data_IF_170675701934
#
_entry.id   IF_170675701934
#
_cell.length_a   1.000
_cell.length_b   1.000
_cell.length_c   1.000
_cell.angle_alpha   90.00
_cell.angle_beta   90.00
_cell.angle_gamma   90.00
#
_symmetry.space_group_name_H-M   'P 1'
#
loop_
_entity.id
_entity.type
_entity.pdbx_description
1 polymer ?
#
# COMPACT_ATOMS: atom_id res chain seq x y z
N UNK A 1 22.20 17.91 -59.59
CA UNK A 1 23.15 18.83 -58.53
C UNK A 1 22.39 18.60 -57.48
N UNK A 2 22.51 18.25 -56.72
CA UNK A 2 23.37 18.72 -55.61
C UNK A 2 22.48 19.10 -54.43
N UNK A 3 22.11 18.77 -53.22
CA UNK A 3 23.60 18.12 -51.96
C UNK A 3 22.92 17.53 -50.77
N UNK A 4 23.31 16.75 -50.64
CA UNK A 4 22.39 15.99 -48.84
C UNK A 4 23.15 17.03 -48.10
N UNK A 5 22.97 16.95 -46.73
CA UNK A 5 23.11 17.78 -45.84
C UNK A 5 22.72 16.51 -44.69
N UNK A 6 23.60 16.19 -44.24
CA UNK A 6 23.88 14.76 -43.09
C UNK A 6 23.64 15.69 -41.37
N UNK A 7 23.22 15.36 -41.01
CA UNK A 7 23.64 16.19 -39.63
C UNK A 7 23.81 15.12 -38.17
N UNK A 8 24.43 14.30 -37.89
CA UNK A 8 24.74 13.65 -36.62
C UNK A 8 24.96 14.23 -35.33
N UNK A 9 23.65 13.68 -34.45
CA UNK A 9 23.98 14.31 -33.16
C UNK A 9 24.24 13.26 -32.30
N UNK A 10 25.77 13.72 -31.89
CA UNK A 10 26.21 12.60 -30.80
C UNK A 10 25.81 12.51 -29.40
N UNK A 11 25.60 11.10 -29.32
CA UNK A 11 25.28 11.11 -27.94
C UNK A 11 26.28 10.75 -26.85
N UNK A 12 26.39 11.73 -25.79
CA UNK A 12 26.99 11.71 -24.83
C UNK A 12 26.43 10.59 -23.25
N UNK A 13 27.33 9.68 -24.04
CA UNK A 13 27.72 8.53 -22.24
C UNK A 13 28.17 9.53 -21.40
N UNK A 14 27.66 9.87 -19.86
CA UNK A 14 28.30 9.90 -18.81
C UNK A 14 27.90 8.79 -17.73
N UNK A 15 29.44 8.15 -17.56
CA UNK A 15 29.32 7.08 -16.91
C UNK A 15 30.42 8.18 -15.63
N UNK A 16 29.58 7.60 -14.48
CA UNK A 16 30.42 8.31 -13.30
C UNK A 16 30.42 6.94 -12.72
N UNK A 17 32.41 6.80 -12.53
CA UNK A 17 33.02 5.90 -11.95
C UNK A 17 33.13 6.48 -10.34
N UNK A 18 33.07 5.21 -9.13
CA UNK A 18 33.21 5.31 -8.04
C UNK A 18 34.79 5.64 -7.48
N UNK A 19 35.26 6.23 -7.12
CA UNK A 19 36.73 6.07 -6.93
C UNK A 19 36.75 5.61 -5.15
N UNK A 20 36.83 4.48 -4.35
CA UNK A 20 37.23 4.13 -3.21
C UNK A 20 38.83 4.38 -3.48
N UNK A 21 39.29 5.19 -2.19
CA UNK A 21 40.87 5.69 -2.25
C UNK A 21 40.93 5.14 -0.23
N UNK A 22 42.10 3.68 -0.39
CA UNK A 22 42.25 3.70 0.80
C UNK A 22 43.22 4.35 0.84
N UNK A 23 43.29 5.25 2.06
CA UNK A 23 44.58 5.01 2.97
C UNK A 23 45.06 4.72 4.10
N UNK A 24 45.84 3.88 4.68
CA UNK A 24 46.36 3.54 5.86
C UNK A 24 46.80 4.29 6.22
N UNK A 25 46.94 4.76 7.45
CA UNK A 25 48.17 5.35 8.73
C UNK A 25 47.76 4.48 9.85
N UNK A 26 48.83 3.95 10.78
CA UNK A 26 48.94 3.42 11.92
C UNK A 26 48.85 4.64 13.19
N UNK A 27 48.63 4.91 13.79
CA UNK A 27 48.88 5.32 15.25
C UNK A 27 48.63 4.70 16.17
N UNK A 28 48.98 4.38 17.20
CA UNK A 28 48.65 3.71 18.63
C UNK A 28 47.94 4.41 19.70
N UNK A 29 47.51 3.28 20.32
CA UNK A 29 46.62 3.27 21.83
C UNK A 29 47.32 3.93 22.79
N UNK A 30 45.80 4.55 24.06
CA UNK A 30 46.03 3.27 24.87
C UNK A 30 44.00 3.56 25.46
N UNK A 31 43.75 2.32 25.70
CA UNK A 31 43.03 2.01 26.79
C UNK A 31 41.79 3.19 27.34
N UNK A 32 40.81 2.61 27.36
CA UNK A 32 39.52 3.14 28.29
C UNK A 32 38.18 1.94 28.34
N UNK A 33 38.81 1.08 29.04
CA UNK A 33 37.42 0.63 30.22
C UNK A 33 35.99 0.32 29.45
N UNK A 34 35.40 -0.96 29.50
CA UNK A 34 34.33 -1.77 28.67
C UNK A 34 33.51 -1.04 30.21
N UNK A 35 32.77 -0.63 30.52
CA UNK A 35 31.34 -0.63 31.63
C UNK A 35 30.10 -1.31 30.45
N UNK A 36 29.95 -2.42 31.14
CA UNK A 36 28.70 -2.99 30.99
C UNK A 36 27.90 -2.18 32.17
N UNK A 37 26.52 -2.20 31.64
CA UNK A 37 25.33 -1.28 31.72
C UNK A 37 24.29 -2.68 31.93
N UNK A 38 24.35 -3.47 33.37
CA UNK A 38 23.19 -4.59 33.56
C UNK A 38 21.83 -3.33 33.54
N UNK A 39 20.44 -3.58 32.85
CA UNK A 39 19.63 -3.36 33.29
C UNK A 39 18.92 -4.28 33.86
N UNK A 40 18.33 -3.88 35.21
CA UNK A 40 17.41 -4.58 35.96
C UNK A 40 16.34 -4.15 35.81
N UNK A 41 15.40 -5.95 35.63
CA UNK A 41 13.38 -5.47 35.21
C UNK A 41 13.41 -5.85 36.99
N UNK A 42 12.61 -4.56 37.60
CA UNK A 42 12.13 -4.00 38.29
C UNK A 42 10.62 -4.74 38.04
N UNK A 43 10.26 -6.17 39.18
CA UNK A 43 8.98 -6.93 39.41
C UNK A 43 8.21 -5.59 40.40
N UNK A 44 7.06 -4.81 39.73
CA UNK A 44 6.18 -4.18 40.99
C UNK A 44 4.94 -5.30 40.74
N UNK A 45 5.02 -6.56 42.50
CA UNK A 45 3.70 -6.52 42.61
C UNK A 45 2.32 -5.42 43.48
N UNK A 46 1.20 -5.75 42.70
CA UNK A 46 0.61 -4.63 43.32
C UNK A 46 0.03 -5.77 44.14
N UNK A 47 -0.09 -5.68 45.45
CA UNK A 47 -1.12 -5.85 46.12
C UNK A 47 -2.43 -5.45 46.81
N UNK A 48 -3.64 -6.48 46.09
CA UNK A 48 -5.20 -6.11 46.27
C UNK A 48 -5.36 -6.33 47.32
N UNK A 49 -5.73 -4.70 47.81
CA UNK A 49 -6.43 -5.17 49.95
C UNK A 49 -8.06 -5.31 49.09
N UNK A 50 -7.99 -6.32 49.94
CA UNK A 50 -9.54 -6.77 49.76
C UNK A 50 -10.63 -5.98 50.30
N UNK A 51 -11.47 -5.81 50.31
CA UNK A 51 -13.12 -5.14 51.19
C UNK A 51 -14.04 -6.29 50.26
N UNK A 52 -15.30 -6.31 52.02
CA UNK A 52 -15.76 -7.21 51.95
C UNK A 52 -17.15 -7.37 51.87
N UNK A 53 -17.64 -8.81 51.30
CA UNK A 53 -18.87 -9.09 50.95
C UNK A 53 -19.67 -8.92 52.18
N UNK A 54 -21.00 -7.72 51.26
CA UNK A 54 -22.44 -8.11 52.06
C UNK A 54 -23.57 -9.24 51.35
N UNK A 55 -24.15 -9.51 52.15
CA UNK A 55 -24.85 -10.57 52.08
C UNK A 55 -26.61 -10.06 51.44
N UNK A 56 -26.86 -10.45 50.69
CA UNK A 56 -28.30 -9.96 50.29
C UNK A 56 -29.25 -11.33 49.62
N UNK A 57 -29.99 -12.30 50.88
CA UNK A 57 -30.62 -13.15 50.66
C UNK A 57 -31.78 -13.35 49.71
N UNK A 58 -32.13 -14.53 49.34
CA UNK A 58 -32.88 -15.34 49.22
C UNK A 58 -34.43 -14.84 49.29
N UNK A 59 -35.60 -14.81 48.05
CA UNK A 59 -36.92 -15.33 47.81
C UNK A 59 -36.57 -15.83 47.48
N UNK A 60 -37.55 -17.40 47.39
CA UNK A 60 -37.73 -18.79 47.06
C UNK A 60 -39.15 -18.15 46.31
N UNK A 61 -39.80 -18.48 45.84
CA UNK A 61 -41.28 -18.35 45.15
C UNK A 61 -41.36 -19.74 43.89
N UNK A 62 -41.96 -20.89 44.66
CA UNK A 62 -42.76 -22.07 43.93
C UNK A 62 -43.58 -21.58 43.09
N UNK A 63 -43.35 -22.24 41.79
CA UNK A 63 -44.11 -21.73 41.03
C UNK A 63 -44.31 -23.61 40.06
N UNK A 64 -45.70 -24.51 40.26
CA UNK A 64 -45.96 -25.60 39.71
C UNK A 64 -45.66 -25.97 38.21
N UNK A 65 -45.73 -27.45 38.39
CA UNK A 65 -45.68 -28.04 37.31
C UNK A 65 -46.83 -28.29 36.52
N UNK A 66 -46.47 -28.19 35.08
CA UNK A 66 -47.39 -28.50 33.78
C UNK A 66 -46.48 -29.04 33.14
N UNK A 67 -46.43 -30.95 33.00
CA UNK A 67 -46.50 -31.83 31.87
C UNK A 67 -47.04 -31.63 30.80
N UNK A 68 -46.23 -31.22 29.70
CA UNK A 68 -46.39 -31.60 28.44
C UNK A 68 -45.58 -32.30 27.75
N UNK A 69 -46.27 -32.92 26.92
CA UNK A 69 -45.59 -34.23 26.10
C UNK A 69 -44.55 -34.37 24.81
N UNK A 70 -43.78 -35.07 25.45
CA UNK A 70 -42.63 -35.42 24.31
C UNK A 70 -43.52 -35.42 22.61
N UNK A 71 -42.84 -34.69 22.13
CA UNK A 71 -43.16 -34.66 20.52
C UNK A 71 -41.44 -34.85 19.90
N UNK A 72 -40.94 -35.92 19.25
CA UNK A 72 -39.49 -35.69 18.59
C UNK A 72 -38.88 -34.75 17.78
N UNK A 73 -38.26 -34.41 18.10
CA UNK A 73 -37.36 -33.27 17.08
C UNK A 73 -36.18 -33.58 17.08
N UNK A 74 -36.11 -33.76 16.10
CA UNK A 74 -35.12 -34.91 15.43
C UNK A 74 -34.04 -33.68 15.12
N UNK A 75 -33.00 -33.95 15.85
CA UNK A 75 -31.70 -32.57 15.79
C UNK A 75 -31.05 -32.68 14.78
N UNK A 76 -31.38 -31.83 13.33
CA UNK A 76 -30.08 -31.69 11.98
C UNK A 76 -29.44 -31.59 12.80
N UNK A 77 -27.88 -32.75 13.27
CA UNK A 77 -26.81 -32.06 13.31
C UNK A 77 -26.30 -31.10 11.93
N UNK A 78 -26.83 -29.98 12.33
CA UNK A 78 -25.81 -28.86 10.93
C UNK A 78 -24.28 -28.99 11.30
N UNK A 79 -23.73 -29.94 10.37
CA UNK A 79 -22.52 -30.48 9.98
C UNK A 79 -21.37 -29.13 10.00
N UNK A 80 -21.36 -28.26 11.10
CA UNK A 80 -19.96 -26.75 11.14
C UNK A 80 -18.81 -27.49 10.16
N UNK A 81 -19.25 -27.00 8.67
CA UNK A 81 -18.44 -27.86 7.80
C UNK A 81 -17.01 -27.16 8.32
N UNK A 82 -15.99 -27.80 8.12
CA UNK A 82 -15.04 -27.73 8.48
C UNK A 82 -14.12 -26.56 6.98
N UNK A 83 -14.12 -25.41 7.07
CA UNK A 83 -13.95 -24.28 6.27
C UNK A 83 -12.87 -24.75 5.52
N UNK A 84 -12.94 -25.63 4.40
CA UNK A 84 -11.80 -26.05 3.66
C UNK A 84 -10.75 -24.56 3.47
N UNK A 85 -9.59 -24.76 3.71
CA UNK A 85 -8.81 -23.55 3.51
C UNK A 85 -8.93 -23.55 1.77
N UNK A 86 -9.24 -22.80 1.36
CA UNK A 86 -9.10 -21.97 0.18
C UNK A 86 -7.83 -22.30 -0.56
N UNK A 87 -8.03 -23.20 -1.87
CA UNK A 87 -7.20 -23.79 -2.04
C UNK A 87 -6.48 -21.94 -3.13
N UNK A 88 -5.15 -21.82 -2.80
CA UNK A 88 -4.40 -20.80 -3.55
C UNK A 88 -4.15 -21.20 -4.83
N UNK A 89 -4.65 -20.11 -5.63
CA UNK A 89 -4.58 -20.00 -7.14
C UNK A 89 -3.01 -20.20 -7.50
N UNK A 90 -2.78 -20.69 -8.28
CA UNK A 90 -1.26 -20.76 -9.06
C UNK A 90 -1.33 -19.34 -9.48
N UNK A 91 -0.10 -18.53 -9.65
CA UNK A 91 -0.05 -17.27 -10.57
C UNK A 91 1.31 -17.11 -11.12
N UNK A 92 1.18 -16.21 -12.13
CA UNK A 92 2.46 -16.10 -13.19
C UNK A 92 2.55 -14.58 -12.33
N UNK A 93 3.92 -14.76 -11.33
CA UNK A 93 4.36 -13.25 -10.76
C UNK A 93 5.30 -12.50 -11.54
N UNK A 94 5.48 -11.48 -12.15
CA UNK A 94 6.46 -10.85 -13.17
C UNK A 94 6.76 -9.63 -12.16
N UNK A 95 8.50 -10.03 -12.15
CA UNK A 95 9.25 -8.99 -11.19
C UNK A 95 9.81 -10.08 -10.09
N UNK A 96 10.93 -9.93 -9.48
CA UNK A 96 11.30 -11.01 -8.27
C UNK A 96 11.46 -10.14 -7.24
N UNK A 97 11.59 -9.00 -6.98
CA UNK A 97 11.41 -7.62 -6.27
C UNK A 97 10.64 -7.94 -4.96
N UNK A 98 11.00 -7.48 -4.12
CA UNK A 98 10.35 -7.43 -2.80
C UNK A 98 9.58 -7.93 -2.58
N UNK A 99 8.17 -7.02 -3.10
CA UNK A 99 6.82 -7.79 -3.23
C UNK A 99 6.56 -9.13 -4.04
N UNK A 100 7.23 -8.94 -5.08
CA UNK A 100 7.05 -10.27 -5.88
C UNK A 100 7.84 -11.78 -5.00
N UNK A 101 8.84 -11.55 -4.53
CA UNK A 101 9.12 -12.66 -3.53
C UNK A 101 8.19 -12.59 -2.39
N UNK A 102 7.87 -12.07 -2.01
CA UNK A 102 7.15 -12.35 -0.65
C UNK A 102 5.72 -13.27 -1.14
N UNK A 103 4.96 -12.47 -2.20
CA UNK A 103 3.96 -13.09 -2.79
C UNK A 103 3.78 -14.28 -3.27
N UNK A 104 5.03 -14.70 -4.11
CA UNK A 104 5.61 -16.11 -4.41
C UNK A 104 5.53 -16.55 -3.28
N UNK A 105 6.11 -16.45 -2.32
CA UNK A 105 6.09 -17.76 -1.10
C UNK A 105 4.61 -17.52 -0.41
N UNK A 106 3.96 -16.98 -0.58
CA UNK A 106 2.37 -17.60 -0.11
C UNK A 106 1.65 -17.98 -1.48
N UNK A 107 2.73 -17.99 -2.60
CA UNK A 107 1.65 -19.40 -3.38
C UNK A 107 2.04 -20.44 -2.98
N UNK A 108 2.58 -20.85 -2.16
CA UNK A 108 3.02 -22.45 -1.95
C UNK A 108 3.54 -23.17 -3.07
N UNK A 109 4.53 -22.77 -3.88
CA UNK A 109 5.52 -23.20 -4.50
C UNK A 109 4.96 -23.67 -5.78
N UNK A 110 3.92 -23.48 -6.24
CA UNK A 110 2.81 -23.67 -7.20
C UNK A 110 3.51 -22.40 -8.44
N UNK A 111 3.62 -21.42 -8.11
CA UNK A 111 3.60 -20.23 -8.95
C UNK A 111 4.85 -20.24 -10.13
N UNK A 112 5.07 -19.34 -10.84
CA UNK A 112 5.67 -19.24 -12.15
C UNK A 112 6.42 -17.89 -12.19
N UNK A 113 7.84 -18.00 -12.26
CA UNK A 113 8.12 -16.22 -11.82
C UNK A 113 8.69 -15.90 -13.16
N UNK A 114 8.80 -14.97 -13.95
CA UNK A 114 8.99 -14.10 -14.72
C UNK A 114 10.02 -13.09 -14.56
N UNK A 115 11.39 -13.13 -14.66
CA UNK A 115 12.58 -12.44 -14.23
C UNK A 115 12.70 -11.27 -15.53
N UNK A 116 13.64 -10.39 -15.41
CA UNK A 116 13.85 -9.34 -16.34
C UNK A 116 14.55 -9.57 -17.64
N UNK A 117 13.64 -9.67 -18.59
CA UNK A 117 14.78 -10.63 -19.95
C UNK A 117 12.97 -11.88 -20.40
N UNK A 118 12.75 -12.38 -19.81
CA UNK A 118 11.78 -13.69 -19.64
C UNK A 118 10.38 -12.94 -20.27
N UNK A 119 9.81 -13.87 -21.12
CA UNK A 119 8.89 -13.76 -21.43
C UNK A 119 7.24 -14.65 -20.09
N UNK A 120 5.95 -13.86 -20.70
CA UNK A 120 4.94 -14.43 -20.04
C UNK A 120 4.40 -15.40 -20.82
N UNK A 121 4.44 -16.13 -19.97
CA UNK A 121 3.80 -17.43 -20.78
C UNK A 121 2.37 -17.30 -20.89
N UNK A 122 1.71 -17.80 -22.41
CA UNK A 122 0.51 -17.89 -22.94
C UNK A 122 0.02 -19.05 -22.02
N UNK A 123 0.00 -20.00 -21.76
CA UNK A 123 -0.05 -21.48 -21.63
C UNK A 123 -0.43 -21.80 -19.53
N UNK A 124 0.31 -20.88 -18.71
CA UNK A 124 0.22 -21.01 -17.73
C UNK A 124 -1.38 -20.42 -17.17
N UNK A 125 -2.11 -21.11 -16.33
CA UNK A 125 -3.79 -20.17 -16.05
C UNK A 125 -3.34 -19.59 -14.84
N UNK A 126 -4.62 -18.73 -14.43
CA UNK A 126 -4.42 -17.67 -13.36
C UNK A 126 -4.19 -16.58 -13.29
N UNK A 127 -3.75 -15.96 -12.45
CA UNK A 127 -3.63 -14.56 -12.25
C UNK A 127 -1.87 -14.24 -12.98
N UNK A 128 -2.31 -12.95 -13.50
CA UNK A 128 -0.45 -12.38 -14.04
C UNK A 128 -0.01 -11.66 -13.02
N UNK A 129 0.32 -11.32 -11.58
CA UNK A 129 0.82 -10.65 -10.60
C UNK A 129 1.85 -9.49 -11.08
N UNK A 130 1.78 -8.57 -11.61
CA UNK A 130 2.55 -7.57 -12.06
C UNK A 130 3.54 -6.62 -10.76
N UNK A 131 5.06 -7.19 -10.49
CA UNK A 131 5.26 -6.73 -8.95
C UNK A 131 6.57 -5.62 -9.64
N UNK A 132 6.20 -5.30 -10.68
CA UNK A 132 7.47 -4.25 -11.21
C UNK A 132 7.56 -2.66 -10.80
N UNK A 133 7.94 -1.81 -11.56
CA UNK A 133 8.19 -0.34 -11.22
C UNK A 133 7.43 0.13 -12.32
N UNK A 134 6.51 1.27 -11.95
CA UNK A 134 5.48 2.14 -12.93
C UNK A 134 6.07 2.38 -14.44
N UNK A 135 7.41 2.63 -14.23
CA UNK A 135 7.80 3.20 -15.48
C UNK A 135 7.99 1.96 -16.83
N UNK A 136 7.61 0.43 -16.53
CA UNK A 136 7.40 -0.25 -17.19
C UNK A 136 6.61 -0.91 -17.39
N UNK A 137 5.47 -0.61 -16.95
CA UNK A 137 4.33 -1.33 -17.32
C UNK A 137 3.74 -1.53 -18.28
N UNK A 138 3.68 -0.09 -19.23
CA UNK A 138 3.50 -0.16 -20.26
C UNK A 138 3.73 -1.01 -21.54
N UNK A 139 4.89 -1.74 -21.11
CA UNK A 139 5.76 -2.27 -21.85
C UNK A 139 5.56 -4.05 -21.65
N UNK A 140 4.85 -3.96 -20.00
CA UNK A 140 4.53 -5.20 -19.54
C UNK A 140 3.33 -5.83 -20.20
N UNK A 141 1.97 -5.03 -20.22
CA UNK A 141 1.02 -5.30 -20.74
C UNK A 141 1.44 -5.35 -22.37
N UNK A 142 2.36 -4.49 -23.16
CA UNK A 142 1.81 -4.78 -24.74
C UNK A 142 2.49 -6.76 -24.76
N UNK A 143 3.49 -6.66 -23.95
CA UNK A 143 3.90 -8.02 -24.33
C UNK A 143 3.24 -8.99 -23.43
N UNK A 144 2.68 -8.67 -22.69
CA UNK A 144 1.60 -9.92 -22.10
C UNK A 144 0.88 -10.41 -24.11
N UNK A 145 0.33 -11.57 -23.68
CA UNK A 145 -0.16 -12.13 -24.60
C UNK A 145 -1.50 -11.84 -24.41
N UNK A 146 -2.03 -11.72 -25.95
CA UNK A 146 -3.54 -11.00 -25.92
C UNK A 146 -4.69 -11.40 -25.27
N UNK A 147 -4.50 -13.22 -24.75
CA UNK A 147 -5.73 -14.51 -24.40
C UNK A 147 -5.46 -13.70 -22.94
N UNK A 148 -4.24 -13.22 -22.34
CA UNK A 148 -3.78 -13.19 -20.96
C UNK A 148 -4.24 -11.93 -20.22
N UNK A 149 -4.41 -11.03 -20.87
CA UNK A 149 -4.28 -9.44 -20.84
C UNK A 149 -5.11 -8.97 -19.61
N UNK A 150 -6.46 -9.76 -19.59
CA UNK A 150 -7.72 -9.35 -18.56
C UNK A 150 -7.06 -10.47 -17.30
N UNK A 151 -5.89 -10.88 -17.36
CA UNK A 151 -5.01 -11.66 -16.12
C UNK A 151 -4.40 -11.26 -15.26
N UNK A 152 -4.35 -9.56 -15.58
CA UNK A 152 -3.09 -8.64 -15.08
C UNK A 152 -3.59 -8.21 -13.67
N UNK A 153 -2.72 -8.16 -12.83
CA UNK A 153 -3.39 -7.93 -11.66
C UNK A 153 -1.86 -7.33 -10.90
N UNK A 154 -2.68 -5.45 -10.83
CA UNK A 154 -1.38 -4.94 -10.92
C UNK A 154 -1.40 -4.14 -9.08
N UNK A 155 -0.44 -4.51 -8.47
CA UNK A 155 0.09 -4.15 -7.31
C UNK A 155 0.87 -2.64 -6.78
N UNK A 156 0.60 -1.56 -8.16
CA UNK A 156 1.52 -0.53 -7.74
C UNK A 156 1.22 0.53 -7.16
N UNK A 157 1.89 1.51 -6.70
CA UNK A 157 1.21 2.52 -6.11
C UNK A 157 0.95 3.77 -7.36
N UNK A 158 0.04 4.33 -6.81
CA UNK A 158 -0.58 5.36 -8.03
C UNK A 158 -1.80 5.10 -8.64
N UNK A 159 -2.21 6.55 -9.80
CA UNK A 159 -3.09 6.18 -10.28
C UNK A 159 -2.98 5.68 -11.58
N UNK A 160 -3.20 4.13 -11.85
CA UNK A 160 -3.23 3.75 -13.05
C UNK A 160 -4.35 3.53 -13.98
N UNK A 161 -5.32 4.15 -13.95
CA UNK A 161 -6.90 4.55 -14.72
C UNK A 161 -6.22 4.68 -16.01
N UNK A 162 -5.57 5.73 -16.18
CA UNK A 162 -5.67 6.42 -17.37
C UNK A 162 -4.42 5.67 -17.85
N UNK A 163 -3.51 4.82 -17.89
CA UNK A 163 -2.77 3.78 -18.59
C UNK A 163 -3.61 2.84 -18.84
N UNK A 164 -4.52 1.85 -17.92
CA UNK A 164 -5.42 1.30 -18.05
C UNK A 164 -6.12 1.72 -19.38
N UNK A 165 -7.02 2.60 -19.19
CA UNK A 165 -7.93 3.65 -19.90
C UNK A 165 -7.33 3.45 -21.10
N UNK A 166 -6.17 3.82 -21.23
CA UNK A 166 -4.83 4.22 -23.06
C UNK A 166 -5.31 2.79 -23.49
N UNK A 167 -5.22 1.18 -22.43
CA UNK A 167 -4.95 0.23 -23.47
C UNK A 167 -6.08 -0.50 -23.71
N UNK A 168 -6.82 -0.15 -23.64
CA UNK A 168 -8.80 -0.43 -23.62
C UNK A 168 -8.69 -1.61 -22.59
N UNK A 169 -8.10 -1.84 -21.32
CA UNK A 169 -7.69 -2.87 -20.88
C UNK A 169 -8.56 -2.76 -19.41
N UNK A 170 -9.39 -3.85 -18.51
CA UNK A 170 -10.17 -4.19 -17.91
C UNK A 170 -9.26 -4.88 -16.70
N UNK A 171 -8.80 -4.56 -15.80
CA UNK A 171 -7.62 -5.17 -15.10
C UNK A 171 -7.78 -5.21 -13.84
N UNK A 172 -7.23 -6.16 -12.93
CA UNK A 172 -7.61 -6.17 -11.34
C UNK A 172 -6.21 -5.24 -10.62
N UNK A 173 -6.86 -4.67 -9.77
CA UNK A 173 -5.99 -3.71 -8.90
C UNK A 173 -5.86 -3.84 -7.53
N UNK A 174 -4.79 -3.74 -7.36
CA UNK A 174 -4.59 -3.90 -5.55
C UNK A 174 -3.93 -2.97 -4.74
N UNK A 175 -4.53 -2.65 -3.69
CA UNK A 175 -4.14 -1.18 -2.96
C UNK A 175 -3.31 -2.32 -1.98
N UNK A 176 -2.46 -2.29 -2.01
CA UNK A 176 -1.21 -2.69 -0.85
C UNK A 176 -0.55 -2.04 0.18
N UNK A 177 -1.32 -1.95 1.43
CA UNK A 177 -0.77 -1.11 2.45
C UNK A 177 0.19 -2.38 3.38
N UNK A 178 0.70 -3.32 3.17
CA UNK A 178 1.28 -4.04 3.34
C UNK A 178 3.09 -3.92 3.11
N UNK A 179 4.12 -4.04 4.25
CA UNK A 179 5.44 -3.49 3.11
C UNK A 179 6.00 -4.81 3.58
N UNK A 180 7.73 -4.90 2.35
CA UNK A 180 8.14 -5.83 2.78
C UNK A 180 9.89 -4.90 3.38
N UNK A 181 10.08 -5.34 4.14
CA UNK A 181 11.34 -4.32 4.34
C UNK A 181 12.80 -4.16 3.86
N UNK A 182 13.12 -5.65 3.63
CA UNK A 182 14.28 -6.29 2.79
C UNK A 182 13.76 -7.25 1.84
N UNK A 183 14.52 -7.63 0.63
CA UNK A 183 14.32 -8.67 0.39
C UNK A 183 14.40 -10.37 0.97
N UNK A 184 13.03 -11.04 0.94
CA UNK A 184 13.24 -12.21 1.50
C UNK A 184 12.34 -12.01 2.89
N UNK A 185 12.01 -10.66 3.44
CA UNK A 185 11.42 -10.55 4.85
C UNK A 185 9.73 -10.86 4.37
N UNK A 186 9.41 -11.74 5.93
CA UNK A 186 7.87 -11.72 6.26
C UNK A 186 7.23 -10.29 5.83
N UNK A 187 6.00 -9.69 5.12
CA UNK A 187 5.44 -8.68 4.99
C UNK A 187 4.78 -8.52 6.21
N UNK A 188 4.95 -6.88 6.56
CA UNK A 188 4.09 -6.15 7.84
C UNK A 188 2.89 -5.91 7.29
N UNK A 189 1.55 -6.28 7.86
CA UNK A 189 0.06 -5.55 7.22
C UNK A 189 0.17 -3.93 7.46
N UNK A 190 -0.24 -3.20 7.08
CA UNK A 190 -0.75 -2.24 7.24
C UNK A 190 -1.85 -1.64 8.29
N UNK A 191 -2.47 -2.67 9.63
CA UNK A 191 -3.51 -2.21 10.56
C UNK A 191 -3.31 -0.78 11.04
N UNK A 192 -3.96 -0.23 11.11
CA UNK A 192 -4.39 0.97 12.09
C UNK A 192 -5.26 0.72 13.26
N UNK A 193 -4.83 1.66 14.37
CA UNK A 193 -6.02 1.56 15.09
C UNK A 193 -7.42 2.31 14.89
N UNK A 194 -7.77 2.68 13.80
CA UNK A 194 -8.73 3.31 12.61
C UNK A 194 -9.45 2.27 11.80
N UNK A 195 -8.49 1.32 11.58
CA UNK A 195 -8.69 0.08 11.02
C UNK A 195 -8.00 -1.08 11.02
N UNK A 196 -8.63 -1.58 12.55
CA UNK A 196 -7.89 -3.04 12.56
C UNK A 196 -8.58 -4.22 11.54
N UNK A 197 -9.41 -4.29 10.78
CA UNK A 197 -9.67 -4.83 9.66
C UNK A 197 -8.53 -4.97 8.78
N UNK A 198 -7.98 -3.71 8.33
CA UNK A 198 -6.69 -3.58 7.73
C UNK A 198 -6.94 -2.80 6.52
N UNK A 199 -6.14 -1.81 5.81
CA UNK A 199 -6.65 -1.90 4.63
C UNK A 199 -5.99 -1.49 3.07
N UNK A 200 -5.77 -3.14 3.04
CA UNK A 200 -5.33 -4.01 1.82
C UNK A 200 -6.44 -3.68 1.22
N UNK A 201 -6.95 -3.52 -0.03
CA UNK A 201 -7.84 -4.20 -0.91
C UNK A 201 -7.50 -4.15 -2.39
N UNK A 202 -8.72 -4.87 -2.49
CA UNK A 202 -8.51 -5.80 -4.40
C UNK A 202 -10.05 -5.56 -5.44
N UNK A 203 -9.64 -5.21 -6.02
CA UNK A 203 -11.10 -5.21 -7.26
C UNK A 203 -10.73 -5.57 -8.64
N UNK A 204 -12.03 -6.18 -9.30
CA UNK A 204 -11.52 -6.71 -10.24
C UNK A 204 -11.50 -8.63 -10.75
N UNK A 205 -11.06 -9.08 -11.79
CA UNK A 205 -11.36 -10.50 -11.96
C UNK A 205 -10.80 -11.24 -10.72
N UNK A 206 -9.50 -11.43 -10.38
CA UNK A 206 -8.68 -11.90 -9.59
C UNK A 206 -8.77 -11.48 -8.01
N UNK A 207 -9.36 -10.35 -7.65
CA UNK A 207 -9.72 -9.69 -6.41
C UNK A 207 -9.64 -10.75 -5.39
N UNK A 208 -10.47 -11.69 -5.57
CA UNK A 208 -10.51 -12.68 -4.31
C UNK A 208 -9.37 -14.13 -4.54
N UNK A 209 -8.88 -14.18 -5.14
CA UNK A 209 -7.91 -15.13 -5.59
C UNK A 209 -6.69 -14.30 -5.07
N UNK A 210 -5.99 -13.01 -5.21
CA UNK A 210 -5.23 -12.36 -4.19
C UNK A 210 -5.65 -11.94 -2.32
N UNK A 211 -7.13 -12.05 -1.94
CA UNK A 211 -7.65 -11.88 -1.05
C UNK A 211 -7.23 -13.56 -0.32
N UNK A 212 -7.40 -14.36 -0.73
CA UNK A 212 -7.47 -15.90 -0.35
C UNK A 212 -5.54 -16.01 0.14
N UNK A 213 -4.69 -15.25 -1.48
CA UNK A 213 -3.39 -15.65 -0.89
C UNK A 213 -2.77 -14.68 0.36
N UNK A 214 -3.02 -13.53 0.23
CA UNK A 214 -2.68 -12.37 1.26
C UNK A 214 -3.07 -13.00 2.34
N UNK A 215 -4.50 -13.54 3.08
CA UNK A 215 -4.44 -14.25 4.01
C UNK A 215 -4.15 -15.48 4.48
N UNK A 216 -3.62 -16.11 3.35
CA UNK A 216 -2.75 -17.36 4.04
C UNK A 216 -1.35 -16.93 4.61
N UNK A 217 -0.86 -15.77 4.41
CA UNK A 217 0.02 -15.27 5.18
C UNK A 217 -0.08 -14.23 6.17
N UNK A 218 -1.63 -14.44 6.98
CA UNK A 218 -2.15 -13.54 7.79
C UNK A 218 -2.09 -11.89 7.62
N UNK A 219 -2.41 -11.81 6.15
CA UNK A 219 -2.40 -10.57 5.74
C UNK A 219 -3.90 -10.08 5.74
N UNK A 220 -4.67 -8.95 5.77
CA UNK A 220 -5.87 -8.27 5.25
C UNK A 220 -5.96 -8.06 3.88
N UNK A 221 -6.96 -8.60 3.63
CA UNK A 221 -7.66 -7.72 1.90
C UNK A 221 -9.10 -7.90 2.07
N UNK A 222 -9.36 -6.51 1.59
CA UNK A 222 -11.04 -6.60 1.20
C UNK A 222 -10.75 -6.90 -0.45
N UNK A 223 -12.41 -7.14 -0.63
CA UNK A 223 -12.61 -7.51 -1.98
C UNK A 223 -13.43 -6.80 -2.04
N UNK A 224 -13.46 -6.04 -3.15
CA UNK A 224 -14.84 -4.48 -3.34
C UNK A 224 -14.62 -4.79 -4.79
N UNK A 225 -16.24 -4.08 -4.88
CA UNK A 225 -16.92 -3.86 -6.39
C UNK A 225 -15.47 -2.56 -6.82
N UNK A 226 -15.85 -2.73 -8.26
CA UNK A 226 -14.79 -1.21 -8.87
C UNK A 226 -15.64 0.10 -8.31
N UNK A 227 -16.93 0.23 -7.94
CA UNK A 227 -17.11 1.53 -7.50
C UNK A 227 -16.57 1.96 -6.15
N UNK A 228 -16.80 0.68 -5.31
CA UNK A 228 -16.60 0.93 -3.83
C UNK A 228 -14.59 1.21 -3.76
N UNK A 229 -14.29 0.89 -5.16
CA UNK A 229 -12.67 0.45 -5.29
C UNK A 229 -11.90 1.96 -5.15
N UNK A 230 -12.70 2.80 -5.54
CA UNK A 230 -12.81 4.54 -6.03
C UNK A 230 -11.97 4.69 -4.64
N UNK A 231 -12.53 4.75 -3.85
CA UNK A 231 -12.65 5.89 -2.94
C UNK A 231 -11.76 5.65 -1.75
N UNK A 232 -10.89 4.30 -1.65
CA UNK A 232 -9.41 3.81 -0.85
C UNK A 232 -8.51 4.12 -1.80
N UNK A 233 -8.64 3.60 -2.85
CA UNK A 233 -7.62 4.13 -4.03
C UNK A 233 -7.46 5.83 -3.93
N UNK A 234 -8.35 6.60 -4.12
CA UNK A 234 -8.09 7.68 -4.06
C UNK A 234 -7.53 8.23 -2.80
N UNK A 235 -7.37 7.75 -1.61
CA UNK A 235 -7.58 8.24 -0.38
C UNK A 235 -5.65 7.90 -0.20
N UNK A 236 -5.49 6.67 -0.67
CA UNK A 236 -4.19 6.03 -0.63
C UNK A 236 -3.03 6.94 -1.64
N UNK A 237 -3.89 7.32 -2.65
CA UNK A 237 -3.42 8.51 -3.62
C UNK A 237 -2.93 9.85 -3.25
N UNK A 238 -3.76 10.37 -2.78
CA UNK A 238 -3.55 11.29 -1.44
C UNK A 238 -2.64 11.12 -0.33
N UNK A 239 -2.69 10.56 0.19
CA UNK A 239 -1.79 10.13 1.02
C UNK A 239 -0.47 9.89 0.57
N UNK A 240 0.13 9.24 -0.61
CA UNK A 240 1.35 9.43 -1.28
C UNK A 240 1.57 10.76 -1.26
N UNK A 241 0.94 11.23 -1.87
CA UNK A 241 0.91 12.89 -2.68
C UNK A 241 1.59 14.05 -1.40
N UNK A 242 0.50 13.72 -0.57
CA UNK A 242 0.25 14.80 0.72
C UNK A 242 1.77 14.67 1.73
N UNK A 243 1.91 13.57 2.08
CA UNK A 243 2.87 12.80 2.97
C UNK A 243 4.22 13.55 1.97
N UNK A 244 4.69 12.46 0.65
CA UNK A 244 5.66 13.04 0.04
C UNK A 244 6.07 13.94 -0.29
N UNK A 245 5.30 14.86 -0.07
CA UNK A 245 5.00 16.36 -0.47
C UNK A 245 5.56 17.35 0.36
N UNK A 246 5.03 17.40 1.48
CA UNK A 246 5.26 18.22 2.77
C UNK A 246 6.21 17.72 3.00
N UNK A 247 6.85 16.42 3.04
CA UNK A 247 8.17 15.49 3.66
C UNK A 247 9.18 16.08 3.13
N UNK A 248 9.06 16.53 1.55
CA UNK A 248 10.47 16.87 0.81
C UNK A 248 10.73 18.49 0.43
N UNK A 249 9.29 19.37 1.53
CA UNK A 249 9.75 20.74 1.40
C UNK A 249 10.85 20.87 3.01
N UNK A 250 10.34 19.42 3.84
CA UNK A 250 11.25 19.82 5.27
C UNK A 250 12.63 18.42 5.13
N UNK A 251 13.64 18.48 4.40
CA UNK A 251 14.60 17.68 4.02
C UNK A 251 14.95 17.32 5.41
N UNK A 252 15.04 15.46 5.01
CA UNK A 252 15.14 14.63 6.26
C UNK A 252 13.92 13.96 7.14
N UNK A 253 13.20 14.46 6.53
CA UNK A 253 11.71 14.14 7.30
C UNK A 253 11.08 12.99 7.55
N UNK A 254 10.68 12.18 8.31
CA UNK A 254 10.09 10.78 8.10
C UNK A 254 8.48 11.26 7.53
N UNK A 255 8.11 10.07 7.51
CA UNK A 255 6.23 10.03 7.48
C UNK A 255 5.85 10.37 9.23
N UNK A 256 6.50 9.53 9.97
CA UNK A 256 6.27 10.21 11.60
C UNK A 256 6.18 11.64 11.82
N UNK A 257 8.01 12.25 11.38
CA UNK A 257 7.66 13.60 11.41
C UNK A 257 6.96 14.63 10.69
N UNK A 258 6.57 14.28 9.39
CA UNK A 258 5.19 15.09 8.61
C UNK A 258 4.08 14.82 9.45
N UNK A 259 3.52 14.14 10.33
CA UNK A 259 2.44 13.61 11.06
C UNK A 259 2.53 14.68 12.46
N UNK A 260 3.36 14.55 13.13
CA UNK A 260 3.79 15.00 14.36
C UNK A 260 4.04 16.63 14.17
N UNK A 261 5.01 17.24 13.23
CA UNK A 261 6.02 18.13 13.41
C UNK A 261 5.16 19.20 12.26
N UNK A 262 4.51 18.99 11.12
CA UNK A 262 4.05 19.30 10.04
C UNK A 262 2.69 19.25 9.64
N UNK A 263 1.44 18.71 10.85
CA UNK A 263 0.39 18.01 10.82
C UNK A 263 -0.63 19.30 9.75
N UNK A 264 -0.52 20.68 10.36
CA UNK A 264 -1.36 21.78 9.71
C UNK A 264 -1.41 21.95 8.24
N UNK A 265 -0.01 22.20 7.83
CA UNK A 265 0.60 21.88 6.44
C UNK A 265 -0.28 20.74 6.20
N UNK A 266 -0.05 19.33 6.52
CA UNK A 266 -0.27 18.43 5.48
C UNK A 266 -1.86 18.03 5.58
N UNK A 267 -2.81 18.56 6.71
CA UNK A 267 -3.77 18.62 6.83
C UNK A 267 -4.54 19.59 5.32
N UNK A 268 -4.22 20.41 5.25
CA UNK A 268 -4.04 21.62 4.56
C UNK A 268 -4.39 21.36 2.84
N UNK A 269 -3.23 20.34 2.99
CA UNK A 269 -2.91 19.81 1.44
C UNK A 269 -3.74 18.67 1.26
N UNK A 270 -4.27 18.00 2.18
CA UNK A 270 -4.64 16.35 2.06
C UNK A 270 -6.52 17.36 1.55
N UNK A 271 -6.62 18.29 2.65
CA UNK A 271 -8.41 18.66 2.41
C UNK A 271 -8.04 19.61 0.71
N UNK A 272 -7.25 19.91 0.43
CA UNK A 272 -7.19 20.44 -0.77
C UNK A 272 -7.20 19.21 -1.89
N UNK A 273 -6.26 18.03 -1.66
CA UNK A 273 -6.47 17.24 -2.89
C UNK A 273 -7.83 16.29 -2.81
N UNK A 274 -8.40 16.49 -1.61
CA UNK A 274 -9.91 15.83 -1.62
C UNK A 274 -10.70 16.15 -2.43
N UNK A 275 -10.87 17.50 -1.66
CA UNK A 275 -11.95 17.87 -2.79
C UNK A 275 -11.91 18.14 -4.55
N UNK A 276 -10.47 18.15 -4.73
CA UNK A 276 -10.32 17.99 -6.39
C UNK A 276 -10.56 16.68 -6.71
N UNK A 277 -10.14 15.66 -6.04
CA UNK A 277 -10.65 14.26 -6.23
C UNK A 277 -11.86 14.09 -6.17
N UNK A 278 -12.27 14.57 -5.23
CA UNK A 278 -14.37 14.54 -5.53
C UNK A 278 -14.87 14.75 -6.39
N UNK A 279 -14.43 15.99 -7.07
CA UNK A 279 -14.81 16.64 -8.01
C UNK A 279 -14.66 16.07 -9.21
N UNK A 280 -13.01 15.41 -9.52
CA UNK A 280 -12.46 14.97 -10.50
C UNK A 280 -13.71 13.46 -10.70
N UNK A 281 -13.62 12.85 -9.46
CA UNK A 281 -14.19 11.23 -9.89
C UNK A 281 -15.64 11.37 -9.23
N UNK A 282 -16.43 12.24 -9.12
CA UNK A 282 -17.58 12.42 -8.59
C UNK A 282 -18.19 11.33 -7.34
N UNK A 283 -17.26 11.54 -6.73
CA UNK A 283 -17.39 10.93 -5.50
C UNK A 283 -17.07 11.92 -3.86
N UNK A 284 -17.80 11.28 -2.88
CA UNK A 284 -17.69 12.06 -1.40
C UNK A 284 -16.64 11.01 -0.42
N UNK A 285 -15.92 11.37 -0.33
CA UNK A 285 -14.82 11.03 1.16
C UNK A 285 -15.96 11.13 2.22
N UNK A 286 -15.71 9.80 3.14
CA UNK A 286 -15.97 10.03 4.42
C UNK A 286 -15.58 11.41 5.57
N UNK A 287 -16.49 11.87 6.69
CA UNK A 287 -15.56 12.50 7.22
C UNK A 287 -14.52 12.23 8.36
N UNK A 288 -13.26 13.02 8.32
CA UNK A 288 -12.11 12.67 9.00
C UNK A 288 -11.07 12.25 8.30
N UNK A 289 -11.16 11.82 7.20
CA UNK A 289 -10.31 11.62 5.97
C UNK A 289 -8.47 11.96 6.16
N UNK A 290 -8.45 13.11 7.06
CA UNK A 290 -6.85 13.53 7.63
C UNK A 290 -6.41 12.45 8.83
N UNK A 291 -7.48 12.21 9.51
CA UNK A 291 -7.44 11.13 10.68
C UNK A 291 -7.01 9.80 10.45
N UNK A 292 -7.68 9.04 9.41
CA UNK A 292 -7.67 8.17 8.42
C UNK A 292 -6.19 7.75 7.97
N UNK A 293 -5.81 9.31 7.30
CA UNK A 293 -4.35 9.27 6.50
C UNK A 293 -3.11 9.28 7.35
N UNK A 294 -3.58 9.85 8.49
CA UNK A 294 -2.93 10.12 9.77
C UNK A 294 -2.31 8.45 10.76
N UNK A 295 -3.45 8.21 10.59
CA UNK A 295 -3.50 6.92 11.36
C UNK A 295 -2.27 6.09 10.76
N UNK A 296 -2.35 5.79 9.07
CA UNK A 296 -1.63 5.17 8.69
C UNK A 296 -0.10 5.39 8.30
N UNK A 297 0.27 6.98 8.31
CA UNK A 297 1.23 7.13 8.81
C UNK A 297 1.94 7.04 9.90
N UNK A 298 1.14 6.95 11.06
CA UNK A 298 1.50 6.63 12.21
C UNK A 298 2.28 4.63 11.93
N UNK A 299 1.64 4.04 11.80
CA UNK A 299 2.24 2.61 11.33
C UNK A 299 3.25 2.41 10.59
N UNK A 300 3.73 3.06 9.99
CA UNK A 300 4.78 3.51 8.65
C UNK A 300 5.71 4.78 8.60
N UNK A 301 5.57 5.18 10.41
CA UNK A 301 6.50 6.29 10.66
C UNK A 301 7.92 6.55 10.50
N UNK A 302 8.38 5.45 10.18
CA UNK A 302 9.78 5.63 9.81
C UNK A 302 10.73 5.40 8.34
N UNK A 303 9.29 5.45 7.73
CA UNK A 303 9.83 5.90 5.92
C UNK A 303 10.35 7.03 5.65
N UNK A 304 11.24 7.20 4.62
CA UNK A 304 11.74 8.55 4.54
C UNK A 304 10.68 8.86 3.18
N UNK A 305 10.17 10.11 3.48
CA UNK A 305 9.85 11.14 2.44
C UNK A 305 10.07 11.75 1.23
N UNK A 306 9.74 11.23 -0.20
CA UNK A 306 10.59 11.92 -1.03
C UNK A 306 9.28 12.19 -2.25
N UNK A 307 9.07 13.01 -3.38
CA UNK A 307 8.20 12.74 -4.27
C UNK A 307 9.25 11.92 -5.26
N UNK A 308 8.46 11.05 -5.81
CA UNK A 308 8.72 9.69 -6.41
C UNK A 308 7.82 9.59 -7.82
N UNK A 309 8.04 8.70 -8.61
CA UNK A 309 6.79 8.66 -9.37
C UNK A 309 6.12 9.49 -9.93
N UNK A 310 6.50 10.74 -10.28
CA UNK A 310 5.46 12.08 -10.28
C UNK A 310 4.31 11.98 -10.95
N UNK A 311 4.65 11.01 -12.48
CA UNK A 311 3.31 10.85 -13.27
C UNK A 311 2.64 10.18 -12.74
N UNK A 312 2.89 9.19 -12.22
CA UNK A 312 1.47 8.08 -11.30
C UNK A 312 0.85 8.94 -10.10
N UNK A 313 1.77 9.46 -9.55
CA UNK A 313 1.25 9.91 -8.38
C UNK A 313 0.57 11.56 -8.19
N UNK A 314 1.47 12.21 -7.60
CA UNK A 314 1.60 14.18 -8.08
C UNK A 314 1.00 14.22 -9.39
N UNK A 315 1.57 14.08 -10.47
CA UNK A 315 0.82 13.67 -11.59
C UNK A 315 -0.27 13.63 -11.94
N UNK A 316 -1.18 13.25 -11.45
CA UNK A 316 -2.63 12.97 -11.24
C UNK A 316 -3.68 14.42 -11.00
N UNK A 317 -2.59 15.00 -9.93
CA UNK A 317 -3.62 16.22 -9.64
C UNK A 317 -3.33 17.38 -10.06
N UNK A 318 -1.80 17.61 -10.71
CA UNK A 318 -1.45 18.18 -11.62
C UNK A 318 -2.03 18.15 -12.50
N UNK A 319 -1.96 17.30 -13.05
CA UNK A 319 -3.00 16.94 -14.75
C UNK A 319 -4.40 17.54 -14.23
N UNK A 320 -5.50 17.50 -13.05
CA UNK A 320 -6.29 18.62 -12.66
C UNK A 320 -6.23 20.13 -13.11
N UNK A 321 -5.13 20.75 -12.20
CA UNK A 321 -4.41 21.59 -12.31
C UNK A 321 -4.55 21.97 -13.83
N UNK A 322 -3.81 21.63 -14.40
CA UNK A 322 -3.26 21.94 -15.70
C UNK A 322 -4.16 22.25 -16.67
N UNK A 323 -5.36 20.99 -16.36
CA UNK A 323 -6.85 20.77 -17.85
C UNK A 323 -7.81 22.32 -16.94
N UNK A 324 -7.74 22.48 -16.46
CA UNK A 324 -8.56 23.72 -15.38
C UNK A 324 -7.64 25.06 -15.88
N UNK A 325 -6.56 25.11 -15.28
CA UNK A 325 -6.11 26.76 -16.43
C UNK A 325 -5.98 26.84 -17.35
N UNK A 326 -5.96 25.50 -18.47
CA UNK A 326 -6.02 25.39 -20.21
C UNK A 326 -7.53 26.08 -20.30
N UNK A 327 -8.47 25.57 -19.59
CA UNK A 327 -10.16 26.16 -19.75
C UNK A 327 -10.19 27.43 -19.28
N UNK A 328 -9.27 28.30 -18.47
CA UNK A 328 -9.13 29.47 -17.84
C UNK A 328 -10.04 28.85 -16.66
N UNK A 329 -9.63 28.44 -15.95
CA UNK A 329 -10.40 28.39 -14.66
C UNK A 329 -9.32 28.32 -13.18
N UNK A 330 -9.77 29.01 -12.33
CA UNK A 330 -8.99 28.71 -11.11
C UNK A 330 -8.14 27.43 -11.11
N UNK A 331 -6.73 27.17 -10.84
CA UNK A 331 -6.35 26.24 -10.46
C UNK A 331 -6.98 25.66 -9.01
N UNK A 332 -7.68 24.04 -8.98
CA UNK A 332 -7.99 23.54 -8.36
C UNK A 332 -7.16 23.08 -7.06
N UNK A 333 -5.92 22.99 -7.19
CA UNK A 333 -4.65 22.82 -6.41
C UNK A 333 -3.89 23.47 -6.30
N UNK A 334 -4.35 24.98 -5.58
CA UNK A 334 -2.73 25.88 -6.05
C UNK A 334 -1.77 25.35 -5.09
N UNK A 335 -2.01 25.20 -3.43
CA UNK A 335 -1.08 25.16 -2.55
C UNK A 335 -0.36 23.66 -3.00
N UNK A 336 -0.91 22.61 -3.65
CA UNK A 336 -0.14 21.26 -4.28
C UNK A 336 1.49 21.70 -5.38
N UNK A 337 0.01 22.43 -6.46
CA UNK A 337 1.22 23.14 -7.48
C UNK A 337 1.83 24.14 -6.74
N UNK A 338 1.91 24.88 -6.18
CA UNK A 338 3.01 26.13 -5.69
C UNK A 338 4.50 25.28 -4.57
N UNK A 339 3.56 24.34 -4.06
CA UNK A 339 4.53 22.88 -3.17
C UNK A 339 5.47 22.37 -4.55
N UNK A 340 4.88 21.71 -5.13
CA UNK A 340 5.89 21.10 -6.45
C UNK A 340 6.22 21.96 -6.91
N UNK A 341 6.56 23.08 -7.00
CA UNK A 341 7.14 24.12 -7.76
C UNK A 341 8.53 24.16 -6.37
N UNK A 342 8.28 24.78 -5.74
CA UNK A 342 9.03 24.75 -4.21
C UNK A 342 10.11 23.81 -4.21
N UNK A 343 9.86 22.09 -4.77
CA UNK A 343 10.55 21.11 -4.57
C UNK A 343 11.42 20.75 -5.49
N UNK A 344 11.27 21.72 -6.55
CA UNK A 344 11.96 21.13 -8.13
C UNK A 344 11.02 20.20 -8.73
N UNK A 345 9.95 19.84 -8.48
CA UNK A 345 9.41 18.57 -9.14
C UNK A 345 8.49 19.06 -10.28
N UNK A 346 8.17 20.00 -10.61
CA UNK A 346 7.82 20.43 -12.17
C UNK A 346 8.89 22.09 -12.02
N UNK A 347 8.94 22.37 -13.43
CA UNK A 347 9.24 23.51 -13.65
C UNK A 347 8.54 24.86 -13.14
N UNK A 348 9.54 25.86 -12.37
CA UNK A 348 8.63 26.88 -12.40
C UNK A 348 8.11 28.07 -13.26
#
# INVERSE_FOLDING_TARGET
MAMAASSAVAASCFTLASNAICSSNLGTSPGLVLRKSVFYCANAELKCRGRKASQFTRRVGSCSTARASAADVKTSEVAVGQATMDEIVPAVIVGAGRVGTALEKMGGGKDFVVRRGETIPADKPGPIIVCTRNDVLSSIIDSTPSNRREDLVFVQNGMLDPLLESKGLTATQVLVYFAVAKLGDPPTDGITDLNPEGLTAASGKWASAIAARLKSAGLSCKVLDPEEFKKPQLEKLIWICAFMLVGARHPGSTVGDVESKHRDELASLVEELAAAAESEKNIKFDSGVVDRLCAYARSVSHFPTAVKEFEWRNGFFYNISQRALADGLSDPCPTHTAWLKEVGAIKS
#
